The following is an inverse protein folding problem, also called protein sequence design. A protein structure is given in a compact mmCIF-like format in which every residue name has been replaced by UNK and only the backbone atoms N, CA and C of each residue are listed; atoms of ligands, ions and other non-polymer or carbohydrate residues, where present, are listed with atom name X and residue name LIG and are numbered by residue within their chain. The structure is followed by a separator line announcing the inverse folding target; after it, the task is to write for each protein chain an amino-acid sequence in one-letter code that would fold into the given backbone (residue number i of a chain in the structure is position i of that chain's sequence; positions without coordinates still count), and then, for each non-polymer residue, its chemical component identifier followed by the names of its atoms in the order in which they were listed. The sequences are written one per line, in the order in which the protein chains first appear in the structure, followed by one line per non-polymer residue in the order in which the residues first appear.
data_IF_690461282886
#
_entry.id   IF_690461282886
#
_cell.length_a   1.000
_cell.length_b   1.000
_cell.length_c   1.000
_cell.angle_alpha   90.00
_cell.angle_beta   90.00
_cell.angle_gamma   90.00
#
_symmetry.space_group_name_H-M   'P 1'
#
loop_
_entity.id
_entity.type
_entity.pdbx_description
1 polymer ?
#
# COMPACT_ATOMS: atom_id res chain seq x y z
N UNK A 1 2.45 -19.58 -21.78
CA UNK A 1 3.47 -18.84 -20.99
C UNK A 1 2.76 -16.86 -22.06
N UNK A 2 2.09 -16.26 -21.14
CA UNK A 2 1.34 -15.29 -21.66
C UNK A 2 1.31 -13.42 -20.99
N UNK A 3 1.39 -13.82 -19.49
CA UNK A 3 0.82 -13.40 -18.38
C UNK A 3 1.50 -12.77 -17.43
N UNK A 4 3.08 -12.52 -17.35
CA UNK A 4 3.78 -11.78 -16.00
C UNK A 4 4.32 -10.76 -17.24
N UNK A 5 5.07 -10.82 -18.12
CA UNK A 5 5.37 -9.39 -18.77
C UNK A 5 4.15 -8.19 -19.07
N UNK A 6 3.29 -8.72 -19.67
CA UNK A 6 2.13 -8.14 -19.77
C UNK A 6 1.42 -7.27 -18.56
N UNK A 7 1.52 -7.76 -18.02
CA UNK A 7 0.39 -7.39 -16.43
C UNK A 7 1.86 -6.24 -15.85
N UNK A 8 3.27 -6.01 -16.57
CA UNK A 8 3.75 -5.14 -15.52
C UNK A 8 3.79 -3.96 -17.21
N UNK A 9 4.06 -4.33 -18.07
CA UNK A 9 3.87 -2.94 -19.46
C UNK A 9 2.46 -2.26 -19.01
N UNK A 10 1.42 -3.35 -18.55
CA UNK A 10 -0.02 -3.01 -18.67
C UNK A 10 -0.42 -1.91 -17.37
N UNK A 11 0.52 -1.98 -16.05
CA UNK A 11 0.56 -1.25 -15.36
C UNK A 11 1.33 -0.13 -15.42
N UNK A 12 2.57 0.18 -16.26
CA UNK A 12 2.82 1.42 -16.52
C UNK A 12 1.84 1.67 -17.63
N UNK A 13 1.38 1.48 -18.71
CA UNK A 13 0.81 1.95 -20.00
C UNK A 13 -0.46 3.16 -18.94
N UNK A 14 -1.19 2.22 -18.20
CA UNK A 14 -1.93 2.66 -17.44
C UNK A 14 -1.61 4.05 -16.55
N UNK A 15 -0.75 3.88 -15.43
CA UNK A 15 -0.29 4.77 -15.34
C UNK A 15 0.55 6.06 -16.17
N UNK A 16 0.99 5.75 -16.82
CA UNK A 16 1.69 7.18 -18.14
C UNK A 16 0.21 7.92 -18.92
N UNK A 17 -0.65 6.87 -19.07
CA UNK A 17 -1.95 7.55 -19.73
C UNK A 17 -2.39 8.28 -18.67
N UNK A 18 -3.01 7.98 -17.20
CA UNK A 18 -3.65 8.44 -16.48
C UNK A 18 -2.53 9.66 -15.30
N UNK A 19 -1.58 9.45 -15.08
CA UNK A 19 -0.90 10.23 -14.60
C UNK A 19 -0.13 11.11 -14.89
N UNK A 20 -0.30 12.55 -14.72
CA UNK A 20 0.61 13.38 -15.03
C UNK A 20 2.19 13.62 -14.24
N UNK A 21 3.17 14.38 -14.69
CA UNK A 21 4.82 14.45 -13.85
C UNK A 21 4.01 14.72 -12.46
N UNK A 22 3.05 15.52 -11.79
CA UNK A 22 2.74 15.88 -10.53
C UNK A 22 2.27 14.76 -9.89
N UNK A 23 1.45 14.14 -10.50
CA UNK A 23 0.96 12.89 -10.02
C UNK A 23 2.08 11.53 -9.57
N UNK A 24 2.77 11.41 -10.34
CA UNK A 24 4.10 10.75 -10.51
C UNK A 24 5.16 10.95 -9.25
N UNK A 25 4.87 12.79 -8.73
CA UNK A 25 5.85 12.47 -7.58
C UNK A 25 4.78 12.60 -6.29
N UNK A 26 4.31 12.61 -6.13
CA UNK A 26 2.87 12.63 -5.38
C UNK A 26 3.18 10.91 -4.94
N UNK A 27 2.76 9.77 -6.21
CA UNK A 27 3.35 8.29 -5.92
C UNK A 27 4.74 8.17 -5.54
N UNK A 28 5.59 8.48 -5.59
CA UNK A 28 7.12 8.54 -5.51
C UNK A 28 7.11 8.84 -3.91
N UNK A 29 6.70 10.03 -3.98
CA UNK A 29 6.46 10.54 -1.96
C UNK A 29 6.12 9.61 -1.39
N UNK A 30 4.97 9.39 -1.55
CA UNK A 30 3.84 7.95 -1.03
C UNK A 30 5.10 6.52 -0.73
N UNK A 31 5.46 6.47 -2.01
CA UNK A 31 6.63 5.47 -1.64
C UNK A 31 7.67 5.60 -0.66
N UNK A 32 8.39 6.72 -0.54
CA UNK A 32 9.74 7.19 -0.22
C UNK A 32 8.89 7.24 1.36
N UNK A 33 8.07 7.68 1.24
CA UNK A 33 7.67 7.36 3.17
C UNK A 33 7.14 6.38 3.53
N UNK A 34 6.20 5.52 2.68
CA UNK A 34 5.96 4.08 3.26
C UNK A 34 7.61 3.43 3.71
N UNK A 35 8.64 3.36 2.66
CA UNK A 35 9.66 3.18 2.95
C UNK A 35 11.05 3.48 4.38
N UNK A 36 10.38 5.23 4.62
CA UNK A 36 10.59 5.51 5.60
C UNK A 36 10.64 5.04 7.09
N UNK A 37 8.71 4.62 7.27
CA UNK A 37 8.36 3.74 8.00
C UNK A 37 8.74 2.06 7.87
N UNK A 38 9.12 1.58 7.26
CA UNK A 38 9.62 0.54 7.32
C UNK A 38 11.16 0.46 7.84
N UNK A 39 11.58 1.69 6.75
CA UNK A 39 13.09 1.74 8.05
C UNK A 39 13.13 1.51 9.56
N UNK A 40 12.87 3.04 9.85
CA UNK A 40 12.59 2.92 11.19
C UNK A 40 11.72 2.24 12.24
N UNK A 41 11.11 1.10 11.32
CA UNK A 41 9.85 0.21 12.14
C UNK A 41 10.62 -0.67 11.27
N UNK A 42 11.87 -1.69 11.62
CA UNK A 42 11.86 -3.05 11.19
C UNK A 42 11.56 -3.89 11.92
N UNK A 43 11.18 -4.11 13.15
CA UNK A 43 10.54 -5.24 13.28
C UNK A 43 9.33 -4.19 14.42
N UNK A 44 8.05 -4.11 13.94
CA UNK A 44 7.34 -2.96 14.48
C UNK A 44 6.08 -3.63 15.45
N UNK A 45 6.01 -3.09 16.50
CA UNK A 45 5.25 -3.53 17.53
C UNK A 45 3.92 -3.07 17.40
N UNK A 46 2.99 -3.90 17.49
CA UNK A 46 1.74 -3.63 17.21
C UNK A 46 1.20 -2.34 17.78
N UNK A 47 1.73 -1.88 18.82
CA UNK A 47 1.32 0.07 19.47
C UNK A 47 2.19 0.52 18.18
N UNK A 48 3.24 0.03 17.59
CA UNK A 48 4.10 1.27 16.89
C UNK A 48 2.87 1.09 15.69
N UNK A 49 2.73 0.07 14.93
CA UNK A 49 1.99 0.09 14.40
C UNK A 49 0.47 0.95 14.00
N UNK A 50 -0.06 0.38 15.11
CA UNK A 50 -1.52 1.05 15.47
C UNK A 50 -1.01 2.74 15.71
N UNK A 51 -0.14 3.66 16.08
CA UNK A 51 0.06 4.91 16.30
C UNK A 51 0.83 5.50 14.96
N UNK A 52 1.30 5.17 14.30
CA UNK A 52 1.51 5.70 12.63
C UNK A 52 0.26 5.73 11.93
N UNK A 53 -0.66 4.50 12.28
CA UNK A 53 -1.99 4.26 11.86
C UNK A 53 -2.84 5.51 12.05
N UNK A 54 -3.26 5.50 13.34
CA UNK A 54 -3.68 6.80 13.94
C UNK A 54 -3.35 7.96 13.65
N UNK A 55 -2.37 8.09 13.89
CA UNK A 55 -1.30 9.73 13.24
C UNK A 55 -1.55 9.91 11.75
N UNK A 56 -1.79 8.87 10.93
CA UNK A 56 -1.60 9.15 9.42
C UNK A 56 -3.27 9.65 9.56
N UNK A 57 -3.80 9.25 9.81
CA UNK A 57 -5.80 8.89 9.15
C UNK A 57 -6.26 10.41 10.53
N UNK A 58 -5.35 10.93 11.28
CA UNK A 58 -5.75 11.78 12.35
C UNK A 58 -5.52 12.96 11.32
N UNK A 59 -3.97 13.32 10.83
CA UNK A 59 -3.87 13.98 9.92
C UNK A 59 -4.46 14.41 9.10
N UNK A 60 -5.49 13.20 8.44
CA UNK A 60 -5.75 13.16 6.76
C UNK A 60 -7.72 13.43 7.35
N UNK A 61 -7.46 13.41 8.56
CA UNK A 61 -9.02 14.25 9.13
C UNK A 61 -10.27 13.48 9.39
N UNK A 62 -9.86 12.07 9.73
CA UNK A 62 -10.94 10.78 9.67
C UNK A 62 -10.83 10.63 11.32
N UNK A 63 -12.13 10.36 11.41
CA UNK A 63 -12.50 10.40 12.82
C UNK A 63 -12.09 9.06 13.40
N UNK A 64 -11.77 9.14 14.93
CA UNK A 64 -11.21 7.81 15.80
C UNK A 64 -12.28 6.57 15.14
N UNK A 65 -13.73 6.89 14.94
CA UNK A 65 -14.54 5.78 14.81
C UNK A 65 -14.34 5.17 13.85
N UNK A 66 -13.62 6.05 12.58
CA UNK A 66 -13.26 5.30 11.39
C UNK A 66 -11.56 4.46 11.33
N UNK A 67 -11.13 5.18 12.61
CA UNK A 67 -9.49 4.36 12.87
C UNK A 67 -9.65 3.42 13.49
N UNK A 68 -10.82 3.25 14.78
CA UNK A 68 -10.60 1.88 14.99
C UNK A 68 -11.23 0.85 14.34
N UNK A 69 -11.88 1.00 13.44
CA UNK A 69 -12.77 0.61 12.64
C UNK A 69 -11.69 -0.07 11.71
N UNK A 70 -11.04 0.48 10.90
CA UNK A 70 -10.35 0.43 9.77
C UNK A 70 -8.43 -0.58 10.49
N UNK A 71 -8.37 -0.37 11.91
CA UNK A 71 -7.24 -1.11 12.50
C UNK A 71 -8.38 -2.63 13.11
N UNK A 72 -9.13 -3.03 13.77
CA UNK A 72 -10.24 -4.04 13.70
C UNK A 72 -9.99 -4.60 12.46
N UNK A 73 -10.31 -3.76 11.10
CA UNK A 73 -10.40 -4.83 10.22
C UNK A 73 -8.89 -5.44 9.25
N UNK A 74 -7.87 -4.54 9.33
CA UNK A 74 -6.50 -5.40 9.40
C UNK A 74 -5.80 -6.63 9.80
N UNK A 75 -6.31 -6.10 11.74
CA UNK A 75 -6.20 -6.87 12.44
C UNK A 75 -6.88 -8.37 11.60
N UNK A 76 -7.93 -8.65 11.68
CA UNK A 76 -9.29 -9.18 11.38
C UNK A 76 -8.21 -9.95 10.21
N UNK A 77 -8.31 -8.99 9.10
CA UNK A 77 -7.52 -9.45 7.50
C UNK A 77 -6.54 -10.62 7.87
N UNK A 78 -5.22 -9.89 8.52
CA UNK A 78 -3.90 -10.30 8.77
C UNK A 78 -4.31 -11.85 9.48
N UNK A 79 -5.06 -12.03 10.73
CA UNK A 79 -5.67 -12.80 11.53
C UNK A 79 -6.43 -14.18 10.41
N UNK A 80 -6.96 -13.86 9.55
CA UNK A 80 -7.72 -14.83 8.79
C UNK A 80 -6.96 -15.31 7.55
N UNK A 81 -5.51 -14.62 7.64
CA UNK A 81 -4.79 -15.25 6.42
C UNK A 81 -3.34 -16.19 7.38
N UNK A 82 -4.00 -15.84 8.30
CA UNK A 82 -2.84 -17.22 9.38
C UNK A 82 -1.51 -16.84 9.73
N UNK A 83 -1.30 -15.05 9.82
CA UNK A 83 -0.28 -14.79 9.61
C UNK A 83 0.36 -14.85 11.35
N UNK A 84 1.26 -14.95 11.17
CA UNK A 84 1.74 -14.70 13.06
C UNK A 84 1.75 -13.00 13.93
N UNK A 85 1.38 -13.64 14.77
CA UNK A 85 1.33 -11.97 15.65
C UNK A 85 2.84 -11.16 15.62
N UNK A 86 3.58 -11.83 15.45
CA UNK A 86 4.94 -10.85 14.83
C UNK A 86 4.81 -10.43 13.80
N UNK A 87 3.98 -11.25 12.80
CA UNK A 87 4.44 -10.49 11.44
C UNK A 87 3.11 -9.10 11.23
N UNK A 88 1.91 -9.11 11.51
CA UNK A 88 0.58 -8.78 11.54
C UNK A 88 0.45 -7.17 11.68
N UNK A 89 2.11 -6.52 12.87
CA UNK A 89 1.73 -4.81 12.63
C UNK A 89 2.39 -4.62 11.16
N UNK A 90 3.86 -5.58 10.68
CA UNK A 90 3.99 -5.13 9.53
C UNK A 90 3.15 -5.58 8.37
N UNK A 91 1.85 -6.14 8.52
CA UNK A 91 0.88 -6.02 7.43
C UNK A 91 -0.24 -5.46 7.31
N UNK A 92 -0.23 -4.70 8.77
CA UNK A 92 -0.98 -3.36 8.91
C UNK A 92 -0.40 -2.03 8.22
N UNK A 93 0.51 -1.83 8.62
CA UNK A 93 1.61 -1.35 8.14
C UNK A 93 1.86 -1.00 6.17
N UNK A 94 1.67 -2.51 5.78
CA UNK A 94 1.60 -2.84 4.25
C UNK A 94 0.32 -2.44 3.99
N UNK A 95 -0.92 -3.23 4.76
CA UNK A 95 -2.23 -2.79 4.07
C UNK A 95 -2.36 -0.98 4.31
N UNK A 96 -1.74 -0.08 5.17
CA UNK A 96 -2.06 1.42 5.23
C UNK A 96 -1.16 1.78 3.80
N UNK A 97 -0.04 1.52 3.67
CA UNK A 97 0.97 2.04 1.87
C UNK A 97 -0.12 1.41 1.13
N UNK A 98 -0.89 -0.09 1.30
CA UNK A 98 -1.73 -0.18 -0.24
C UNK A 98 -2.71 0.36 -0.19
N UNK A 99 -3.66 0.81 1.07
CA UNK A 99 -4.76 1.66 0.99
C UNK A 99 -4.64 3.47 0.61
N UNK A 100 -3.33 4.04 0.69
CA UNK A 100 -2.68 5.36 0.17
C UNK A 100 -2.75 4.85 -1.35
N UNK A 101 -2.15 4.65 -1.68
CA UNK A 101 -1.50 4.10 -3.34
C UNK A 101 -3.13 3.84 -3.72
N UNK A 102 -4.08 3.08 -3.55
CA UNK A 102 -5.48 3.31 -3.76
C UNK A 102 -6.44 4.26 -4.03
N UNK A 103 -6.45 5.02 -2.65
CA UNK A 103 -7.00 6.65 -3.07
C UNK A 103 -6.35 7.48 -3.39
N UNK A 104 -5.02 7.85 -3.78
CA UNK A 104 -4.68 8.48 -4.78
C UNK A 104 -4.81 8.29 -6.31
N UNK A 105 -4.62 6.79 -6.43
CA UNK A 105 -5.25 6.82 -7.58
C UNK A 105 -6.54 6.77 -8.41
N UNK A 106 -7.55 6.69 -7.32
CA UNK A 106 -9.02 6.85 -7.50
C UNK A 106 -9.17 8.22 -7.48
N UNK A 107 -8.52 8.91 -6.72
CA UNK A 107 -8.08 10.66 -6.68
C UNK A 107 -8.03 11.32 -8.03
N UNK A 108 -7.10 10.16 -8.98
CA UNK A 108 -6.36 10.47 -10.42
C UNK A 108 -7.36 9.99 -11.67
N UNK A 109 -9.01 9.46 -11.12
CA UNK A 109 -9.17 8.89 -12.08
C UNK A 109 -9.41 7.50 -12.61
N UNK A 110 -8.45 6.89 -11.85
CA UNK A 110 -8.78 5.20 -12.21
C UNK A 110 -9.33 4.63 -11.68
N UNK A 111 -10.22 3.53 -12.51
CA UNK A 111 -11.07 2.85 -12.03
C UNK A 111 -10.47 1.65 -11.13
N UNK A 112 -11.46 0.89 -10.62
CA UNK A 112 -10.96 -0.29 -9.72
C UNK A 112 -10.55 -1.35 -10.33
N UNK A 113 -10.63 -1.41 -11.77
CA UNK A 113 -10.01 -2.43 -12.24
C UNK A 113 -8.53 -2.27 -13.18
N UNK A 114 -8.35 -0.76 -13.13
CA UNK A 114 -6.89 -0.51 -13.55
C UNK A 114 -6.54 -0.22 -12.45
N UNK A 115 -6.63 0.22 -11.36
CA UNK A 115 -6.23 -0.11 -9.64
C UNK A 115 -5.65 -1.41 -9.77
N UNK A 116 -6.61 -2.10 -9.96
CA UNK A 116 -6.16 -3.50 -9.50
C UNK A 116 -4.91 -4.42 -10.43
N UNK A 117 -4.89 -3.71 -11.54
CA UNK A 117 -4.14 -4.16 -12.98
C UNK A 117 -2.54 -3.51 -12.16
N UNK A 118 -2.70 -1.88 -11.64
CA UNK A 118 -1.53 -1.22 -11.30
C UNK A 118 -0.90 -2.21 -9.79
N UNK A 119 -1.47 -2.57 -9.24
CA UNK A 119 -1.15 -2.64 -7.35
C UNK A 119 -0.32 -4.36 -7.89
N UNK A 120 -1.12 -5.39 -8.74
CA UNK A 120 -0.74 -6.46 -8.76
C UNK A 120 1.04 -6.59 -9.60
N UNK A 121 1.06 -5.39 -10.78
CA UNK A 121 2.10 -4.85 -11.17
C UNK A 121 3.02 -4.76 -9.92
N UNK A 122 2.95 -3.76 -9.82
CA UNK A 122 3.60 -2.94 -7.94
C UNK A 122 4.28 -4.04 -7.64
N UNK A 123 3.26 -5.26 -7.06
CA UNK A 123 3.49 -6.62 -6.39
C UNK A 123 4.39 -7.01 -7.11
N UNK A 124 4.50 -7.77 -8.23
CA UNK A 124 4.80 -8.40 -9.33
C UNK A 124 6.66 -7.40 -9.07
N UNK A 125 6.48 -6.31 -9.37
CA UNK A 125 8.29 -5.98 -9.14
C UNK A 125 9.09 -5.62 -7.96
N UNK A 126 8.37 -5.53 -7.09
CA UNK A 126 8.40 -5.78 -5.70
C UNK A 126 9.14 -7.60 -5.36
N UNK A 127 8.55 -8.37 -6.02
CA UNK A 127 8.93 -9.40 -5.85
C UNK A 127 10.25 -10.04 -6.90
N UNK A 128 9.99 -9.70 -8.31
CA UNK A 128 11.02 -9.65 -8.61
C UNK A 128 12.43 -9.09 -8.59
N UNK A 129 12.49 -7.83 -7.56
CA UNK A 129 13.57 -7.40 -6.85
C UNK A 129 14.25 -7.75 -6.28
N UNK A 130 13.04 -9.14 -5.54
CA UNK A 130 13.66 -9.36 -4.40
C UNK A 130 14.24 -10.97 -5.00
N UNK A 131 13.55 -11.47 -5.89
CA UNK A 131 13.98 -12.64 -6.80
C UNK A 131 15.13 -12.34 -7.21
N UNK A 132 16.11 -11.27 -7.50
CA UNK A 132 17.34 -11.12 -8.49
C UNK A 132 18.41 -10.00 -7.40
N UNK A 133 18.32 -10.82 -6.06
CA UNK A 133 19.60 -10.41 -5.11
C UNK A 133 19.95 -11.32 -4.36
#
# INVERSE_FOLDING_TARGET
MANKFDVKERAKDILEETLDREAVNVLAAISQEMQGIFRENPEPSREDAVKIVTEYFTADGKSEQFIANWISTAEEHSASRGLSDADQPKAMLSDLGVFRFMNFLKEQGLTDDQISIVLRGAVQQATDQHAGA
#
